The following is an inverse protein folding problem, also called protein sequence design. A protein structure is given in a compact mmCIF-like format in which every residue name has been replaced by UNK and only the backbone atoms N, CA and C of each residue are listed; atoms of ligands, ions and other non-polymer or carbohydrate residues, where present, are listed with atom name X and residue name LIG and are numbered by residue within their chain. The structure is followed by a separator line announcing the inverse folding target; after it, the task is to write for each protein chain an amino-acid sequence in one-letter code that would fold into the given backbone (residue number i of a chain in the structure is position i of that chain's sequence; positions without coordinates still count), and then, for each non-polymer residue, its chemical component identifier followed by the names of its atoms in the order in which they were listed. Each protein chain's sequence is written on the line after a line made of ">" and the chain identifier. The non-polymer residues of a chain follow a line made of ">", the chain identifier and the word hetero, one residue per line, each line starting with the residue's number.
data_IF_425457149091
#
_entry.id   IF_425457149091
#
_cell.length_a   1.000
_cell.length_b   1.000
_cell.length_c   1.000
_cell.angle_alpha   90.00
_cell.angle_beta   90.00
_cell.angle_gamma   90.00
#
_symmetry.space_group_name_H-M   'P 1'
#
loop_
_entity.id
_entity.type
_entity.pdbx_description
1 polymer ?
#
# COMPACT_ATOMS: atom_id res chain seq x y z
N UNK A 1 -68.22 -73.35 40.01
CA UNK A 1 -67.72 -72.74 39.14
C UNK A 1 -69.21 -71.70 38.61
N UNK A 2 -69.13 -71.09 38.63
CA UNK A 2 -70.31 -70.32 38.23
C UNK A 2 -70.98 -70.21 37.08
N UNK A 3 -72.54 -70.14 36.89
CA UNK A 3 -73.65 -70.00 37.42
C UNK A 3 -74.14 -68.55 36.32
N UNK A 4 -75.11 -69.26 35.44
CA UNK A 4 -76.36 -68.86 35.41
C UNK A 4 -76.71 -67.35 34.51
N UNK A 5 -78.09 -67.26 34.05
CA UNK A 5 -79.35 -66.27 33.67
C UNK A 5 -78.73 -65.12 32.22
N UNK A 6 -79.96 -64.79 31.39
CA UNK A 6 -81.30 -64.91 30.92
C UNK A 6 -81.16 -63.14 30.84
N UNK A 7 -81.91 -63.05 30.27
CA UNK A 7 -83.37 -62.10 30.10
C UNK A 7 -82.67 -60.91 28.79
N UNK A 8 -83.64 -61.09 27.73
CA UNK A 8 -84.74 -60.55 26.86
C UNK A 8 -84.86 -59.03 27.25
N UNK A 9 -85.64 -58.47 25.65
CA UNK A 9 -86.63 -56.69 26.35
C UNK A 9 -85.91 -55.80 25.46
N UNK A 10 -86.98 -55.26 24.60
CA UNK A 10 -87.08 -53.89 24.18
C UNK A 10 -86.37 -52.91 23.35
N UNK A 11 -86.86 -52.76 21.65
CA UNK A 11 -86.89 -51.60 21.36
C UNK A 11 -87.64 -49.92 22.14
N UNK A 12 -87.80 -49.01 22.17
CA UNK A 12 -87.09 -48.11 20.15
C UNK A 12 -86.93 -46.70 20.71
N UNK A 13 -86.05 -46.06 19.43
CA UNK A 13 -86.45 -44.84 18.87
C UNK A 13 -85.07 -43.97 19.49
N UNK A 14 -83.92 -43.87 18.57
CA UNK A 14 -83.28 -42.66 18.55
C UNK A 14 -83.35 -41.50 17.26
N UNK A 15 -83.67 -39.93 17.69
CA UNK A 15 -83.74 -38.73 17.00
C UNK A 15 -82.64 -38.60 16.25
N UNK A 16 -82.61 -38.34 15.46
CA UNK A 16 -81.41 -37.48 14.43
C UNK A 16 -81.45 -36.00 14.38
N UNK A 17 -80.73 -35.80 15.84
CA UNK A 17 -80.25 -34.54 16.10
C UNK A 17 -79.42 -33.85 14.78
N UNK A 18 -79.77 -33.10 13.66
CA UNK A 18 -78.93 -32.85 13.02
C UNK A 18 -77.69 -31.52 14.09
N UNK A 19 -76.62 -32.08 13.57
CA UNK A 19 -75.76 -30.97 14.15
C UNK A 19 -75.00 -30.05 13.56
N UNK A 20 -75.56 -29.05 13.25
CA UNK A 20 -74.70 -27.59 12.79
C UNK A 20 -73.66 -27.89 12.80
N UNK A 21 -72.75 -27.96 11.53
CA UNK A 21 -71.15 -27.98 11.58
C UNK A 21 -70.74 -26.87 11.72
N UNK A 22 -69.78 -26.28 12.27
CA UNK A 22 -69.27 -25.22 12.38
C UNK A 22 -68.05 -24.98 11.72
N UNK A 23 -68.57 -24.20 11.14
CA UNK A 23 -67.29 -23.47 9.49
C UNK A 23 -66.19 -23.13 10.52
N UNK A 24 -65.28 -23.78 9.82
CA UNK A 24 -63.93 -23.54 9.98
C UNK A 24 -63.58 -21.85 9.72
N UNK A 25 -62.78 -21.29 10.68
CA UNK A 25 -62.19 -20.08 10.66
C UNK A 25 -61.27 -20.53 9.34
N UNK A 26 -61.07 -19.53 8.49
CA UNK A 26 -60.67 -19.90 7.07
C UNK A 26 -59.45 -18.48 8.12
N UNK A 27 -57.83 -18.68 8.54
CA UNK A 27 -57.09 -17.74 8.71
C UNK A 27 -57.40 -17.10 7.41
N UNK A 28 -57.46 -15.65 7.64
CA UNK A 28 -57.75 -14.71 6.53
C UNK A 28 -56.04 -14.87 5.74
N UNK A 29 -56.85 -14.61 4.15
CA UNK A 29 -55.59 -14.87 3.11
C UNK A 29 -54.57 -13.80 3.83
N UNK A 30 -53.42 -13.47 3.45
CA UNK A 30 -52.30 -12.28 4.36
C UNK A 30 -52.93 -11.48 2.91
N UNK A 31 -52.84 -10.10 3.35
CA UNK A 31 -52.73 -9.11 2.11
C UNK A 31 -51.88 -8.84 1.15
N UNK A 32 -52.20 -8.28 -0.05
CA UNK A 32 -51.19 -8.49 -1.15
C UNK A 32 -49.79 -7.82 -0.81
N UNK A 33 -50.12 -6.42 0.70
CA UNK A 33 -49.35 -5.75 0.55
C UNK A 33 -48.48 -6.51 2.01
N UNK A 34 -48.35 -7.90 2.19
CA UNK A 34 -47.79 -8.49 3.25
C UNK A 34 -47.05 -9.27 2.37
N UNK A 35 -47.71 -9.80 1.04
CA UNK A 35 -47.07 -10.71 0.54
C UNK A 35 -46.16 -9.68 -0.85
N UNK A 36 -45.48 -8.35 -0.57
CA UNK A 36 -45.01 -7.58 -1.35
C UNK A 36 -45.15 -7.14 -2.81
N UNK A 37 -46.42 -6.92 -2.49
CA UNK A 37 -47.34 -6.30 -4.35
C UNK A 37 -47.54 -4.82 -3.51
N UNK A 38 -47.07 -3.84 -3.18
CA UNK A 38 -46.93 -2.81 -2.95
C UNK A 38 -47.21 -1.83 -3.76
N UNK A 39 -47.04 -2.30 -5.31
CA UNK A 39 -46.88 -1.27 -6.55
C UNK A 39 -48.12 -1.72 -7.15
N UNK A 40 -48.51 -0.45 -7.66
CA UNK A 40 -50.47 -0.87 -9.03
C UNK A 40 -49.39 -1.21 -10.47
N UNK A 41 -50.40 -2.14 -10.92
CA UNK A 41 -50.66 -2.43 -12.40
C UNK A 41 -49.70 -1.05 -13.07
N UNK A 42 -49.74 -0.04 -12.79
CA UNK A 42 -50.00 0.99 -13.73
C UNK A 42 -48.51 1.83 -13.31
N UNK A 43 -47.97 1.54 -12.21
CA UNK A 43 -46.45 1.96 -11.74
C UNK A 43 -45.40 0.67 -12.54
N UNK A 44 -45.69 -0.61 -13.06
CA UNK A 44 -44.88 -1.67 -13.53
C UNK A 44 -45.53 -1.35 -14.59
N UNK A 45 -45.92 -0.53 -15.22
CA UNK A 45 -46.11 -0.80 -17.21
C UNK A 45 -44.23 -0.78 -17.80
N UNK A 46 -44.48 -1.88 -18.86
CA UNK A 46 -43.03 -2.13 -19.09
C UNK A 46 -41.92 -2.67 -18.66
N UNK A 47 -42.43 -3.37 -16.88
CA UNK A 47 -41.71 -3.87 -16.35
C UNK A 47 -42.04 -5.36 -16.24
N UNK A 48 -41.20 -6.45 -15.48
CA UNK A 48 -41.10 -7.76 -15.84
C UNK A 48 -42.13 -7.40 -14.34
N UNK A 49 -43.38 -7.91 -14.39
CA UNK A 49 -44.80 -7.92 -13.31
C UNK A 49 -45.40 -9.27 -12.80
N UNK A 50 -45.43 -9.48 -11.77
CA UNK A 50 -46.03 -10.23 -11.06
C UNK A 50 -47.66 -10.04 -10.29
N UNK A 51 -48.39 -9.92 -10.90
CA UNK A 51 -49.70 -9.41 -10.34
C UNK A 51 -50.18 -10.22 -9.08
N UNK A 52 -50.64 -9.59 -7.93
CA UNK A 52 -50.91 -10.27 -7.10
C UNK A 52 -52.15 -11.29 -6.99
N UNK A 53 -52.60 -12.58 -6.65
CA UNK A 53 -53.42 -13.58 -6.60
C UNK A 53 -54.83 -12.90 -6.20
N UNK A 54 -54.44 -12.04 -5.29
CA UNK A 54 -55.82 -11.64 -4.65
C UNK A 54 -56.58 -10.17 -5.00
N UNK A 55 -55.47 -9.28 -5.87
CA UNK A 55 -55.77 -8.13 -6.13
C UNK A 55 -55.18 -7.77 -7.10
N UNK A 56 -55.89 -8.51 -8.68
CA UNK A 56 -55.24 -7.95 -10.25
C UNK A 56 -54.85 -5.99 -10.05
N UNK A 57 -55.29 -5.35 -9.09
CA UNK A 57 -54.73 -3.84 -9.40
C UNK A 57 -53.24 -3.55 -8.65
N UNK A 58 -52.77 -5.12 -7.78
CA UNK A 58 -51.59 -4.39 -7.18
C UNK A 58 -50.30 -5.40 -7.96
N UNK A 59 -49.44 -5.18 -8.00
CA UNK A 59 -48.46 -6.07 -8.70
C UNK A 59 -46.74 -6.04 -7.86
N UNK A 60 -45.79 -6.49 -7.63
CA UNK A 60 -44.42 -6.59 -7.73
C UNK A 60 -43.94 -6.56 -9.18
N UNK A 61 -43.18 -5.70 -9.16
CA UNK A 61 -42.28 -5.79 -10.56
C UNK A 61 -40.89 -5.57 -10.23
N UNK A 62 -40.18 -6.81 -10.74
CA UNK A 62 -38.30 -6.38 -10.31
C UNK A 62 -39.06 -4.18 -11.04
N UNK A 63 -38.24 -3.69 -9.93
CA UNK A 63 -37.17 -2.48 -10.26
C UNK A 63 -36.29 -3.15 -11.17
N UNK A 64 -35.78 -2.59 -12.57
CA UNK A 64 -34.52 -2.13 -12.37
C UNK A 64 -33.63 -1.20 -12.05
N UNK A 65 -33.31 -1.89 -10.87
CA UNK A 65 -32.96 -1.03 -9.69
C UNK A 65 -31.36 -0.72 -10.35
N UNK A 66 -31.45 0.39 -10.63
CA UNK A 66 -30.70 1.71 -11.43
C UNK A 66 -29.83 1.90 -10.58
N UNK A 67 -29.03 0.37 -10.46
CA UNK A 67 -27.82 0.08 -9.31
C UNK A 67 -26.45 1.11 -10.03
N UNK A 68 -27.01 2.51 -9.40
CA UNK A 68 -25.81 3.33 -9.99
C UNK A 68 -24.80 3.54 -9.28
N UNK A 69 -23.27 3.44 -9.99
CA UNK A 69 -22.33 2.84 -9.73
C UNK A 69 -21.39 3.80 -8.46
N UNK A 70 -22.51 5.05 -8.16
CA UNK A 70 -21.85 5.82 -6.51
C UNK A 70 -22.42 5.01 -5.80
N UNK A 71 -23.83 4.11 -6.17
CA UNK A 71 -24.46 4.08 -5.22
C UNK A 71 -23.28 2.88 -4.83
N UNK A 72 -23.12 1.94 -5.09
CA UNK A 72 -22.28 0.99 -5.17
C UNK A 72 -20.77 1.15 -4.80
N UNK A 73 -20.47 2.62 -4.28
CA UNK A 73 -19.22 2.79 -4.33
C UNK A 73 -17.81 3.00 -5.53
N UNK A 74 -18.40 2.81 -6.61
CA UNK A 74 -17.25 2.66 -7.68
C UNK A 74 -17.50 4.24 -8.37
N UNK A 75 -16.73 4.94 -7.55
CA UNK A 75 -16.48 6.28 -7.94
C UNK A 75 -15.34 6.62 -8.77
N UNK A 76 -14.81 6.33 -8.94
CA UNK A 76 -13.44 6.20 -9.73
C UNK A 76 -13.79 6.05 -10.77
N UNK A 77 -13.11 7.28 -11.44
CA UNK A 77 -12.87 6.89 -13.36
C UNK A 77 -11.85 5.95 -13.58
N UNK A 78 -11.64 4.93 -14.54
CA UNK A 78 -11.11 3.71 -14.74
C UNK A 78 -9.86 3.99 -15.38
N UNK A 79 -10.02 5.37 -16.38
CA UNK A 79 -8.92 5.74 -17.08
C UNK A 79 -7.70 6.53 -16.06
N UNK A 80 -7.95 7.25 -14.73
CA UNK A 80 -7.92 7.49 -14.14
C UNK A 80 -6.84 6.48 -13.06
N UNK A 81 -6.49 5.37 -12.75
CA UNK A 81 -6.36 4.36 -12.05
C UNK A 81 -4.52 4.42 -12.38
N UNK A 82 -4.04 4.43 -11.32
CA UNK A 82 -2.88 4.24 -11.70
C UNK A 82 -2.44 2.75 -11.74
N UNK A 83 -3.11 1.37 -10.64
CA UNK A 83 -2.83 0.39 -11.60
C UNK A 83 -3.88 -0.58 -11.85
N UNK A 84 -4.23 -1.63 -10.74
CA UNK A 84 -5.61 -2.47 -11.40
C UNK A 84 -6.81 -1.85 -11.05
N UNK A 85 -8.09 -2.54 -11.30
CA UNK A 85 -9.03 -1.53 -10.45
C UNK A 85 -10.35 -2.56 -11.06
N UNK A 86 -11.58 -2.57 -10.23
CA UNK A 86 -12.69 -3.11 -10.19
C UNK A 86 -13.74 -1.77 -11.18
N UNK A 87 -14.15 -2.94 -11.77
CA UNK A 87 -15.20 -1.87 -13.02
C UNK A 87 -16.89 -2.24 -12.26
N UNK A 88 -17.30 -1.43 -12.32
CA UNK A 88 -18.73 -0.86 -12.16
C UNK A 88 -19.58 -1.86 -13.06
N UNK A 89 -20.36 -2.69 -12.62
CA UNK A 89 -21.51 -3.50 -13.32
C UNK A 89 -22.27 -2.59 -14.54
N UNK A 90 -23.00 -1.57 -13.96
CA UNK A 90 -23.32 -0.65 -14.77
C UNK A 90 -22.94 0.20 -15.49
N UNK A 91 -21.67 0.49 -15.57
CA UNK A 91 -20.84 1.53 -16.26
C UNK A 91 -19.36 1.47 -16.63
N UNK A 92 -18.54 0.74 -17.25
CA UNK A 92 -17.86 0.47 -17.85
C UNK A 92 -16.82 1.58 -17.72
N UNK A 93 -17.26 2.98 -17.25
CA UNK A 93 -15.90 3.71 -17.36
C UNK A 93 -15.65 4.20 -16.08
N UNK A 94 -16.39 3.74 -15.22
CA UNK A 94 -16.06 3.87 -13.67
C UNK A 94 -16.00 2.62 -12.58
N UNK A 95 -15.08 2.60 -11.67
CA UNK A 95 -14.81 1.45 -10.83
C UNK A 95 -14.46 2.05 -9.80
N UNK A 96 -13.47 1.28 -9.27
CA UNK A 96 -12.48 1.37 -7.69
C UNK A 96 -11.21 0.99 -7.95
N UNK A 97 -10.08 1.92 -8.14
CA UNK A 97 -9.02 1.94 -8.09
C UNK A 97 -8.20 1.12 -6.60
N UNK A 98 -7.90 0.59 -7.23
CA UNK A 98 -6.92 -0.54 -6.66
C UNK A 98 -5.21 0.09 -6.16
N UNK A 99 -5.61 0.87 -4.60
CA UNK A 99 -4.31 1.86 -3.97
C UNK A 99 -3.01 0.89 -3.73
N UNK A 100 -1.98 0.54 -3.80
CA UNK A 100 -1.45 0.06 -3.05
C UNK A 100 -0.47 0.68 -2.12
N UNK A 101 -0.47 1.67 -2.38
CA UNK A 101 0.80 2.87 -1.56
C UNK A 101 -0.21 4.01 -1.29
N UNK A 102 0.20 5.27 -0.75
CA UNK A 102 -0.32 6.62 -0.62
C UNK A 102 0.79 7.76 -1.45
N UNK A 103 0.12 8.58 -2.27
CA UNK A 103 1.13 9.47 -2.58
C UNK A 103 2.28 10.08 -2.06
N UNK A 104 3.37 10.12 -2.75
CA UNK A 104 4.16 10.53 -1.80
C UNK A 104 5.22 9.42 -1.03
N UNK A 105 4.63 8.23 -1.22
CA UNK A 105 5.50 6.98 -0.89
C UNK A 105 6.41 6.59 -1.50
N UNK A 106 7.73 5.84 -0.80
CA UNK A 106 8.89 5.63 -1.82
C UNK A 106 8.77 3.78 -1.94
N UNK A 107 9.47 3.34 -3.27
CA UNK A 107 9.60 2.01 -3.14
C UNK A 107 10.96 1.91 -4.05
N UNK A 108 11.37 1.01 -4.00
CA UNK A 108 12.56 0.36 -4.68
C UNK A 108 12.41 -0.64 -5.44
N UNK A 109 12.60 -0.44 -6.91
CA UNK A 109 12.53 -1.73 -7.78
C UNK A 109 13.37 -1.41 -8.72
N UNK A 110 13.79 -2.88 -9.81
CA UNK A 110 14.70 -2.78 -10.78
C UNK A 110 13.80 -2.28 -12.43
N UNK A 111 12.37 -1.87 -12.09
CA UNK A 111 12.32 -1.24 -13.08
C UNK A 111 12.69 -0.15 -13.99
N UNK A 112 12.77 0.56 -14.69
CA UNK A 112 13.69 1.51 -15.46
C UNK A 112 12.71 2.80 -15.50
N UNK A 113 11.32 2.97 -16.00
CA UNK A 113 10.48 3.70 -16.26
C UNK A 113 9.53 3.66 -15.49
N UNK A 114 8.33 5.23 -15.28
CA UNK A 114 7.26 5.29 -14.44
C UNK A 114 6.68 3.90 -14.90
N UNK A 115 5.64 3.52 -13.70
CA UNK A 115 4.89 2.51 -14.09
C UNK A 115 3.58 2.63 -12.77
N UNK A 116 2.51 2.17 -12.87
CA UNK A 116 1.50 1.83 -12.34
C UNK A 116 1.29 2.83 -11.12
N UNK A 117 1.15 4.29 -11.57
CA UNK A 117 1.00 5.23 -10.69
C UNK A 117 2.36 5.72 -10.10
N UNK A 118 3.34 4.80 -10.17
CA UNK A 118 4.91 5.38 -9.62
C UNK A 118 5.71 6.23 -10.63
N UNK A 119 6.26 7.24 -9.93
CA UNK A 119 7.86 8.04 -11.04
C UNK A 119 8.75 8.02 -10.31
N UNK A 120 9.91 7.75 -11.35
CA UNK A 120 11.00 7.33 -11.28
C UNK A 120 11.31 8.80 -10.14
N UNK A 121 12.34 8.46 -9.24
CA UNK A 121 13.15 9.59 -8.63
C UNK A 121 14.35 9.90 -9.24
N UNK A 122 14.12 10.85 -10.64
CA UNK A 122 15.32 11.07 -11.51
C UNK A 122 15.48 12.83 -11.29
N UNK A 123 14.78 13.11 -10.26
CA UNK A 123 14.57 15.22 -10.65
C UNK A 123 14.18 15.94 -11.38
N UNK A 124 13.14 14.57 -12.28
CA UNK A 124 12.94 15.59 -13.38
C UNK A 124 11.59 16.73 -12.84
N UNK A 125 10.91 17.22 -13.57
CA UNK A 125 9.55 18.05 -13.20
C UNK A 125 8.49 17.58 -13.71
N UNK A 126 7.21 17.38 -12.72
CA UNK A 126 5.56 16.60 -12.72
C UNK A 126 4.94 17.52 -13.46
N UNK A 127 3.61 17.51 -13.83
CA UNK A 127 2.90 18.23 -13.61
C UNK A 127 1.81 17.64 -12.48
N UNK A 128 1.35 19.09 -11.70
CA UNK A 128 1.20 19.06 -10.45
C UNK A 128 -0.67 18.89 -10.80
N UNK A 129 -1.26 19.64 -11.73
CA UNK A 129 -2.67 19.23 -12.53
C UNK A 129 -2.51 17.88 -12.45
N UNK A 130 -2.31 17.04 -13.01
CA UNK A 130 -2.00 15.64 -13.18
C UNK A 130 -1.54 15.04 -12.29
N UNK A 131 -0.99 15.22 -11.12
CA UNK A 131 -0.77 14.38 -9.47
C UNK A 131 -1.12 15.22 -8.63
N UNK A 132 -2.86 15.64 -8.30
CA UNK A 132 -2.78 16.85 -7.34
C UNK A 132 -2.42 16.13 -5.88
N UNK A 133 -2.84 14.80 -5.65
CA UNK A 133 -2.70 14.30 -4.53
C UNK A 133 -0.79 14.47 -4.14
N UNK A 134 -0.22 13.73 -5.20
CA UNK A 134 1.93 14.17 -4.89
C UNK A 134 1.88 15.54 -4.91
N UNK A 135 1.73 16.74 -5.91
CA UNK A 135 1.92 18.16 -5.10
C UNK A 135 1.44 18.58 -3.63
N UNK A 136 -0.04 17.81 -3.27
CA UNK A 136 -0.09 18.14 -1.77
C UNK A 136 0.90 17.45 -0.92
N UNK A 137 1.39 16.26 -0.89
CA UNK A 137 2.49 14.89 -0.52
C UNK A 137 3.70 16.24 -0.18
N UNK A 138 4.04 16.72 -1.49
CA UNK A 138 5.88 16.63 -1.79
C UNK A 138 6.48 18.07 -1.98
N UNK A 139 5.00 18.90 -2.01
CA UNK A 139 5.30 20.41 -2.75
C UNK A 139 6.15 21.25 -1.81
N UNK A 140 6.16 20.86 -0.61
CA UNK A 140 6.86 21.54 0.61
C UNK A 140 8.37 21.52 0.44
N UNK A 141 8.45 20.08 0.25
CA UNK A 141 10.22 19.72 -0.32
C UNK A 141 11.02 19.92 -1.40
N UNK A 142 10.06 19.47 -2.32
CA UNK A 142 10.31 19.52 -3.43
C UNK A 142 9.89 20.27 -5.00
N UNK A 143 8.34 21.46 -4.43
CA UNK A 143 7.21 21.86 -5.54
C UNK A 143 7.11 20.72 -6.45
N UNK A 144 7.35 21.31 -7.88
CA UNK A 144 6.96 21.18 -9.05
C UNK A 144 8.25 19.69 -9.28
N UNK A 145 8.95 19.47 -9.07
CA UNK A 145 10.34 18.38 -9.12
C UNK A 145 10.06 16.85 -8.65
N UNK A 146 10.19 15.83 -8.96
CA UNK A 146 10.21 15.30 -8.48
C UNK A 146 11.66 14.74 -7.52
N UNK A 147 11.93 14.21 -6.39
CA UNK A 147 13.37 13.76 -5.64
C UNK A 147 14.43 13.13 -6.40
N UNK A 148 15.60 13.84 -6.44
CA UNK A 148 16.57 12.84 -7.21
C UNK A 148 17.29 12.00 -6.45
N UNK A 149 17.28 11.09 -6.00
CA UNK A 149 17.85 10.17 -5.23
C UNK A 149 19.16 8.98 -6.23
N UNK A 150 19.47 9.35 -7.44
CA UNK A 150 20.56 8.88 -7.80
C UNK A 150 22.00 8.74 -7.18
N UNK A 151 22.14 7.78 -6.89
CA UNK A 151 23.56 7.56 -6.57
C UNK A 151 23.53 7.82 -4.75
N UNK A 152 22.71 8.17 -4.24
CA UNK A 152 22.43 8.42 -3.17
C UNK A 152 21.64 6.92 -2.07
N UNK A 153 22.38 7.16 -1.29
CA UNK A 153 21.73 6.16 0.12
C UNK A 153 20.56 6.87 0.97
N UNK A 154 19.28 6.02 0.82
CA UNK A 154 17.84 7.22 2.12
C UNK A 154 18.18 6.49 3.49
N UNK A 155 18.34 7.81 4.04
CA UNK A 155 18.27 7.59 5.82
C UNK A 155 16.90 7.96 6.17
N UNK A 156 16.78 7.84 7.80
CA UNK A 156 15.33 8.25 8.02
C UNK A 156 15.97 9.99 8.28
N UNK A 157 14.48 10.80 8.04
CA UNK A 157 14.70 11.90 8.26
C UNK A 157 14.95 12.52 9.96
N UNK A 158 15.26 13.62 10.33
CA UNK A 158 15.06 14.39 11.64
C UNK A 158 15.27 15.32 11.25
N UNK A 159 14.97 16.04 12.80
CA UNK A 159 14.15 17.64 12.50
C UNK A 159 15.37 18.99 12.28
N UNK A 160 16.62 18.51 12.10
CA UNK A 160 17.23 19.36 11.71
C UNK A 160 17.34 20.14 10.14
N UNK A 161 17.74 20.78 9.66
CA UNK A 161 18.30 21.13 8.35
C UNK A 161 18.80 20.48 7.29
N UNK A 162 19.84 19.69 8.01
CA UNK A 162 20.89 18.66 7.46
C UNK A 162 20.16 17.43 7.32
N UNK A 163 18.78 17.23 7.74
CA UNK A 163 18.07 15.76 7.84
C UNK A 163 16.48 16.04 7.40
N UNK A 164 16.43 17.15 6.40
CA UNK A 164 15.55 17.42 5.78
C UNK A 164 15.36 16.51 4.52
N UNK A 165 14.04 16.59 4.00
CA UNK A 165 14.08 15.59 2.84
C UNK A 165 14.24 15.97 1.41
N UNK A 166 14.69 17.36 1.26
CA UNK A 166 15.27 18.12 0.22
C UNK A 166 16.55 18.09 -0.03
N UNK A 167 17.37 18.12 1.13
CA UNK A 167 18.61 18.13 1.20
C UNK A 167 19.68 17.20 1.30
N UNK A 168 20.27 17.04 -0.02
CA UNK A 168 21.28 15.82 0.00
C UNK A 168 22.58 16.09 0.80
N UNK A 169 22.74 14.99 0.94
CA UNK A 169 23.84 14.72 2.21
C UNK A 169 25.26 14.26 1.50
N UNK A 170 26.10 14.98 1.16
CA UNK A 170 27.72 14.50 1.01
C UNK A 170 28.69 13.39 1.99
N UNK A 171 29.44 12.61 1.07
CA UNK A 171 30.00 11.68 1.86
C UNK A 171 30.95 12.32 2.85
N UNK A 172 30.91 11.88 4.04
CA UNK A 172 31.69 12.38 5.47
C UNK A 172 31.63 11.13 6.01
N UNK A 173 32.92 10.99 6.74
CA UNK A 173 33.26 10.21 7.97
C UNK A 173 34.28 11.33 8.61
N UNK A 174 34.28 10.51 10.19
CA UNK A 174 35.07 11.64 11.24
C UNK A 174 36.88 11.30 10.70
N UNK A 175 37.14 12.56 11.43
CA UNK A 175 38.86 12.82 10.97
C UNK A 175 39.24 11.37 12.07
N UNK A 176 40.48 11.26 10.99
CA UNK A 176 41.25 9.95 11.80
C UNK A 176 42.42 10.94 12.22
N UNK A 177 42.56 10.82 13.43
CA UNK A 177 43.75 11.37 13.99
C UNK A 177 44.92 10.77 14.80
N UNK A 178 45.87 10.82 14.83
CA UNK A 178 47.74 10.71 14.98
C UNK A 178 48.18 11.09 15.68
N UNK A 179 49.13 11.03 16.59
CA UNK A 179 50.37 11.76 16.56
C UNK A 179 51.82 10.52 16.16
N UNK A 180 53.15 11.43 16.03
CA UNK A 180 54.39 10.48 15.80
C UNK A 180 55.02 11.09 17.04
N UNK A 181 55.88 10.67 17.99
CA UNK A 181 56.78 11.64 18.91
C UNK A 181 58.00 11.94 17.76
N UNK A 182 58.55 13.21 18.26
CA UNK A 182 59.46 13.36 17.89
C UNK A 182 60.92 12.52 17.18
N UNK A 183 61.02 12.40 16.01
CA UNK A 183 62.05 11.62 15.79
C UNK A 183 62.15 9.93 15.90
N UNK A 184 61.41 9.60 14.97
CA UNK A 184 61.93 7.69 15.04
C UNK A 184 63.51 7.71 14.60
N UNK A 185 64.38 7.72 15.76
CA UNK A 185 65.64 7.77 15.89
C UNK A 185 66.25 6.29 15.80
N UNK A 186 66.72 5.87 14.67
CA UNK A 186 68.05 5.11 14.66
C UNK A 186 67.39 3.53 15.04
N UNK A 187 66.60 3.37 15.10
CA UNK A 187 66.11 1.77 15.35
C UNK A 187 65.27 1.37 14.23
N UNK A 188 65.85 0.49 13.30
CA UNK A 188 65.31 -0.15 12.40
C UNK A 188 63.09 -0.19 12.78
N UNK A 189 62.61 0.29 12.70
CA UNK A 189 60.82 0.40 13.06
C UNK A 189 60.03 -0.58 12.78
N UNK A 190 59.92 -1.71 13.46
CA UNK A 190 58.84 -2.99 12.86
C UNK A 190 57.51 -2.35 12.37
N UNK A 191 57.70 -1.14 11.64
CA UNK A 191 56.15 -1.14 10.96
C UNK A 191 55.29 -1.91 10.84
N UNK A 192 53.83 -2.03 11.09
CA UNK A 192 52.97 -2.98 10.33
C UNK A 192 51.69 -2.27 10.39
N UNK A 193 50.83 -2.87 9.52
CA UNK A 193 49.80 -2.33 8.89
C UNK A 193 49.36 -1.16 7.84
N UNK A 194 49.08 -0.45 8.37
CA UNK A 194 49.12 0.86 7.57
C UNK A 194 50.35 1.88 7.49
N UNK A 195 50.96 1.65 8.57
CA UNK A 195 52.40 2.48 8.64
C UNK A 195 53.18 1.37 7.58
N UNK A 196 54.50 2.33 7.22
CA UNK A 196 55.75 1.67 6.28
C UNK A 196 56.70 2.73 6.42
N UNK A 197 57.99 1.97 5.95
CA UNK A 197 59.01 2.80 5.65
C UNK A 197 59.08 2.94 4.39
N UNK A 198 58.55 4.87 3.86
CA UNK A 198 58.52 5.55 3.21
C UNK A 198 59.72 5.73 2.08
N UNK A 199 60.53 6.28 2.78
CA UNK A 199 62.35 6.77 2.23
C UNK A 199 63.32 6.53 3.68
N UNK A 200 64.43 6.57 3.11
CA UNK A 200 65.37 6.78 4.45
C UNK A 200 65.87 8.64 3.57
N UNK A 201 66.30 8.96 4.57
CA UNK A 201 66.75 10.13 4.29
C UNK A 201 68.12 10.80 5.03
N UNK A 202 69.13 11.40 4.88
CA UNK A 202 70.14 12.07 5.22
C UNK A 202 69.85 13.51 5.96
N UNK A 203 69.89 13.89 7.11
CA UNK A 203 69.52 15.29 7.61
C UNK A 203 70.82 15.69 8.44
N UNK A 204 71.38 16.86 7.94
CA UNK A 204 72.68 17.63 8.26
C UNK A 204 72.37 18.68 9.61
N UNK A 205 72.22 18.75 10.57
CA UNK A 205 72.01 20.13 11.72
C UNK A 205 72.88 20.63 11.99
N UNK A 206 74.43 20.09 11.92
CA UNK A 206 75.32 20.76 11.82
C UNK A 206 76.47 20.34 10.44
N UNK A 207 77.48 20.88 10.19
CA UNK A 207 78.67 20.80 9.48
C UNK A 207 78.84 19.35 9.20
N UNK A 208 79.03 18.46 10.42
CA UNK A 208 79.36 17.31 10.27
C UNK A 208 79.17 16.35 11.13
N UNK A 209 77.85 16.80 11.68
CA UNK A 209 76.84 15.44 12.17
C UNK A 209 75.76 15.58 11.02
N UNK A 210 75.48 14.02 10.72
CA UNK A 210 74.62 13.77 9.56
C UNK A 210 73.81 12.56 10.59
N UNK A 211 72.84 13.14 10.71
CA UNK A 211 71.52 12.24 11.46
C UNK A 211 70.88 11.35 10.08
N UNK A 212 70.58 9.89 10.14
CA UNK A 212 69.42 8.99 9.81
C UNK A 212 68.28 9.77 10.02
N UNK A 213 67.86 9.59 9.10
CA UNK A 213 65.93 9.62 9.28
C UNK A 213 65.07 8.52 8.49
N UNK A 214 63.81 8.76 8.92
CA UNK A 214 63.10 7.88 7.75
C UNK A 214 62.03 8.83 7.75
N UNK A 215 61.18 8.55 6.70
CA UNK A 215 60.01 9.11 6.05
C UNK A 215 59.03 7.81 6.48
N UNK A 216 57.87 8.17 7.34
CA UNK A 216 56.81 7.50 7.23
C UNK A 216 56.41 7.38 6.57
N UNK A 217 55.47 6.16 6.11
CA UNK A 217 54.29 6.04 5.19
C UNK A 217 52.88 5.55 5.93
N UNK A 218 51.93 6.31 5.55
CA UNK A 218 50.81 5.76 5.19
C UNK A 218 49.98 5.68 4.53
N UNK A 219 49.90 4.04 4.41
CA UNK A 219 48.89 3.64 3.40
C UNK A 219 47.85 2.53 3.65
N UNK A 220 46.27 2.88 4.24
CA UNK A 220 45.59 1.65 4.82
C UNK A 220 45.05 0.69 3.95
N UNK A 221 45.46 1.06 2.71
CA UNK A 221 45.81 -0.41 1.98
C UNK A 221 46.29 -1.60 2.26
N UNK A 222 47.77 -1.20 2.87
CA UNK A 222 48.38 -2.00 3.16
C UNK A 222 47.95 -3.31 4.45
N UNK A 223 46.87 -2.70 5.29
CA UNK A 223 46.54 -3.63 6.23
C UNK A 223 45.39 -4.30 5.61
N UNK A 224 44.43 -3.63 4.56
CA UNK A 224 43.28 -4.27 4.25
C UNK A 224 42.97 -3.90 3.06
N UNK A 225 43.09 -4.35 1.62
CA UNK A 225 42.92 -4.13 0.32
C UNK A 225 41.74 -3.33 -0.05
N UNK A 226 40.41 -3.43 1.14
CA UNK A 226 39.51 -2.74 1.05
C UNK A 226 39.54 -1.10 0.93
N UNK A 227 40.86 -0.76 1.65
CA UNK A 227 41.04 0.86 1.79
C UNK A 227 41.71 0.68 0.14
N UNK A 228 41.65 2.58 -0.30
CA UNK A 228 41.58 2.99 -1.64
C UNK A 228 40.97 2.06 -3.14
N UNK A 229 39.82 1.24 -2.40
CA UNK A 229 39.47 0.90 -3.84
C UNK A 229 38.11 1.64 -4.76
N UNK A 230 37.59 2.90 -3.45
CA UNK A 230 36.98 3.70 -4.29
C UNK A 230 37.57 5.03 -3.65
N UNK A 231 37.55 6.50 -4.86
CA UNK A 231 37.92 7.92 -3.94
C UNK A 231 36.49 8.40 -3.44
N UNK A 232 35.61 7.51 -2.89
CA UNK A 232 34.37 8.46 -1.39
C UNK A 232 34.43 6.63 -1.24
N UNK A 233 33.58 7.12 0.12
CA UNK A 233 32.76 6.32 0.68
C UNK A 233 31.39 5.46 0.28
N UNK A 234 31.79 3.83 -0.23
CA UNK A 234 31.35 3.36 -0.87
C UNK A 234 31.47 1.87 0.16
N UNK A 235 30.04 1.51 0.75
CA UNK A 235 30.13 0.17 1.21
C UNK A 235 29.69 -0.59 0.31
N UNK A 236 29.74 -1.87 0.60
CA UNK A 236 29.46 -2.70 -0.55
C UNK A 236 27.86 -2.69 -0.77
N UNK A 237 27.30 -2.41 -1.74
CA UNK A 237 25.68 -2.04 -2.19
C UNK A 237 25.75 -3.03 -3.50
N UNK A 238 23.98 -3.09 -3.70
CA UNK A 238 23.66 -3.22 -4.89
C UNK A 238 22.93 -1.93 -5.14
N UNK A 239 22.22 -1.68 -6.53
CA UNK A 239 21.69 -0.55 -6.74
C UNK A 239 20.20 -0.97 -7.23
N UNK A 240 19.21 -0.39 -7.30
CA UNK A 240 17.70 -0.08 -7.68
C UNK A 240 17.43 0.67 -7.41
N UNK A 241 16.69 1.51 -8.24
CA UNK A 241 15.66 3.20 -8.63
C UNK A 241 14.77 3.02 -7.50
N UNK A 242 14.59 3.91 -7.24
CA UNK A 242 13.75 5.05 -5.91
C UNK A 242 12.52 5.38 -6.87
N UNK A 243 11.22 5.13 -6.58
CA UNK A 243 10.00 5.51 -6.99
C UNK A 243 9.21 5.93 -5.89
N UNK A 244 8.62 7.16 -6.33
CA UNK A 244 7.62 7.98 -5.43
C UNK A 244 6.36 7.62 -6.18
N UNK A 245 5.36 7.02 -5.09
CA UNK A 245 4.22 7.14 -5.71
C UNK A 245 3.27 8.76 -5.82
N UNK A 246 2.61 8.28 -7.13
CA UNK A 246 1.97 9.63 -7.69
C UNK A 246 0.47 9.69 -7.45
N UNK A 247 -0.02 8.80 -6.70
CA UNK A 247 -1.38 8.46 -7.08
C UNK A 247 -2.00 8.52 -8.44
N UNK A 248 -3.38 9.22 -8.56
CA UNK A 248 -4.48 8.71 -9.85
C UNK A 248 -3.62 9.92 -10.57
N UNK A 249 -3.94 9.83 -11.84
CA UNK A 249 -3.64 10.61 -13.11
C UNK A 249 -4.96 11.16 -13.48
N UNK A 250 -5.07 12.94 -13.08
CA UNK A 250 -6.19 13.52 -12.97
C UNK A 250 -6.12 14.00 -14.45
#
# INVERSE_FOLDING_TARGET
>A
FRTFLSLSVLTPGLVWTVFDARAQTCSQAPSCSQLGYTKTVSQCAGKNMIKCPFDTSLAYCEDNVIISCASLGFTDTIAECPGSYVKCPADSSKGKCDFEASPGDLKYSLRTSDHNGWLLCNGRSYSSSQYPELYSAISGSFGSYLPNYSGYFLKAAATSYAYSFKTAQQAGLPNITGRFPQGIRNYTPSFYGAFYNYAYYRSYWAPDTATDGLWLGFDASRSNSIYGRSSTVTPQNYSANVFIYAGRKK
#
